data_IF_245285548789
#
_entry.id   IF_245285548789
#
_cell.length_a   1.000
_cell.length_b   1.000
_cell.length_c   1.000
_cell.angle_alpha   90.00
_cell.angle_beta   90.00
_cell.angle_gamma   90.00
#
_symmetry.space_group_name_H-M   'P 1'
#
loop_
_entity.id
_entity.type
_entity.pdbx_description
1 polymer ?
#
# COMPACT_ATOMS: atom_id res chain seq x y z
N UNK A 4 70.83 -10.13 -3.14
CA UNK A 4 69.82 -11.21 -2.84
C UNK A 4 69.04 -10.94 -1.55
N UNK A 5 69.59 -10.14 -0.64
CA UNK A 5 68.85 -9.66 0.51
C UNK A 5 68.17 -8.34 0.15
N UNK A 6 68.65 -7.68 -0.90
CA UNK A 6 67.98 -6.49 -1.44
C UNK A 6 66.69 -6.92 -2.18
N UNK A 7 66.65 -8.17 -2.67
CA UNK A 7 65.42 -8.76 -3.18
C UNK A 7 64.35 -8.76 -2.06
N UNK A 8 64.71 -9.27 -0.88
CA UNK A 8 63.75 -9.46 0.20
C UNK A 8 63.15 -8.11 0.65
N UNK A 9 63.95 -7.05 0.69
CA UNK A 9 63.41 -5.78 1.17
C UNK A 9 62.41 -5.17 0.18
N UNK A 10 62.68 -5.34 -1.12
CA UNK A 10 61.70 -4.94 -2.16
C UNK A 10 60.40 -5.72 -1.97
N UNK A 11 60.50 -7.05 -1.87
CA UNK A 11 59.37 -7.92 -1.72
C UNK A 11 58.60 -7.64 -0.45
N UNK A 12 59.30 -7.33 0.64
CA UNK A 12 58.63 -7.02 1.91
C UNK A 12 57.92 -5.70 1.79
N UNK A 13 58.59 -4.70 1.23
CA UNK A 13 57.95 -3.43 0.94
C UNK A 13 56.72 -3.65 0.07
N UNK A 14 56.84 -4.54 -0.92
CA UNK A 14 55.76 -4.75 -1.89
C UNK A 14 54.58 -5.48 -1.22
N UNK A 15 54.86 -6.53 -0.46
CA UNK A 15 53.84 -7.25 0.31
C UNK A 15 53.00 -6.29 1.18
N UNK A 16 53.66 -5.44 1.97
CA UNK A 16 52.97 -4.42 2.74
C UNK A 16 51.96 -3.70 1.88
N UNK A 17 52.42 -3.15 0.76
CA UNK A 17 51.56 -2.39 -0.13
C UNK A 17 50.34 -3.26 -0.53
N UNK A 18 50.61 -4.43 -1.09
CA UNK A 18 49.58 -5.32 -1.58
C UNK A 18 48.61 -5.76 -0.52
N UNK A 19 49.10 -6.01 0.71
CA UNK A 19 48.27 -6.49 1.83
C UNK A 19 47.37 -5.44 2.34
N UNK A 20 47.74 -4.17 2.14
CA UNK A 20 46.89 -3.06 2.52
C UNK A 20 45.87 -2.80 1.42
N UNK A 21 46.31 -2.85 0.16
CA UNK A 21 45.38 -2.72 -0.97
C UNK A 21 44.28 -3.77 -0.91
N UNK A 22 44.65 -5.02 -0.65
CA UNK A 22 43.69 -6.12 -0.55
C UNK A 22 42.70 -5.75 0.54
N UNK A 23 43.16 -5.12 1.63
CA UNK A 23 42.25 -4.82 2.73
C UNK A 23 41.21 -3.77 2.34
N UNK A 24 41.62 -2.74 1.61
CA UNK A 24 40.69 -1.76 1.11
C UNK A 24 39.66 -2.46 0.26
N UNK A 25 40.13 -3.14 -0.79
CA UNK A 25 39.29 -3.93 -1.67
C UNK A 25 38.32 -4.86 -0.92
N UNK A 26 38.78 -5.44 0.19
CA UNK A 26 37.97 -6.32 1.01
C UNK A 26 36.96 -5.57 1.83
N UNK A 27 37.38 -4.45 2.46
CA UNK A 27 36.52 -3.59 3.23
C UNK A 27 35.38 -2.99 2.43
N UNK A 28 35.69 -2.53 1.23
CA UNK A 28 34.70 -1.96 0.30
C UNK A 28 33.64 -2.96 -0.06
N UNK A 29 34.04 -4.20 -0.35
CA UNK A 29 33.15 -5.32 -0.66
C UNK A 29 32.23 -5.60 0.48
N UNK A 30 32.75 -5.54 1.70
CA UNK A 30 31.92 -5.81 2.86
C UNK A 30 30.89 -4.68 3.07
N UNK A 31 31.31 -3.45 2.81
CA UNK A 31 30.42 -2.33 2.92
C UNK A 31 29.28 -2.56 1.92
N UNK A 32 29.61 -2.88 0.69
CA UNK A 32 28.63 -3.23 -0.32
C UNK A 32 27.69 -4.37 0.07
N UNK A 33 28.21 -5.49 0.58
CA UNK A 33 27.30 -6.56 1.02
C UNK A 33 26.27 -6.10 2.06
N UNK A 34 26.69 -5.27 3.02
CA UNK A 34 25.81 -4.83 4.08
C UNK A 34 24.72 -3.98 3.44
N UNK A 35 25.09 -3.16 2.46
CA UNK A 35 24.12 -2.33 1.77
C UNK A 35 23.17 -3.21 1.01
N UNK A 36 23.71 -4.15 0.22
CA UNK A 36 22.92 -5.08 -0.55
C UNK A 36 21.91 -5.81 0.30
N UNK A 37 22.30 -6.21 1.51
CA UNK A 37 21.38 -6.94 2.41
C UNK A 37 20.37 -6.03 3.04
N UNK A 38 20.78 -4.83 3.50
CA UNK A 38 19.79 -3.91 4.06
C UNK A 38 18.81 -3.50 2.97
N UNK A 39 19.23 -3.49 1.71
CA UNK A 39 18.32 -3.22 0.62
C UNK A 39 17.39 -4.37 0.44
N UNK A 40 17.88 -5.60 0.57
CA UNK A 40 17.03 -6.77 0.38
C UNK A 40 16.04 -6.91 1.53
N UNK A 41 16.46 -6.70 2.76
CA UNK A 41 15.59 -6.89 3.88
C UNK A 41 14.53 -5.80 3.93
N UNK A 42 14.73 -4.71 3.18
CA UNK A 42 13.68 -3.69 3.09
C UNK A 42 12.80 -3.90 1.86
N UNK A 43 13.26 -4.65 0.87
CA UNK A 43 12.43 -5.02 -0.27
C UNK A 43 11.49 -6.12 0.15
N UNK A 44 11.97 -7.07 0.96
CA UNK A 44 11.12 -8.10 1.53
C UNK A 44 10.05 -7.45 2.43
N UNK A 45 10.45 -6.41 3.18
CA UNK A 45 9.53 -5.69 4.03
C UNK A 45 8.49 -4.93 3.19
N UNK A 46 8.91 -4.29 2.11
CA UNK A 46 8.01 -3.62 1.22
C UNK A 46 6.95 -4.61 0.67
N UNK A 47 7.39 -5.75 0.17
CA UNK A 47 6.46 -6.73 -0.37
C UNK A 47 5.43 -7.21 0.67
N UNK A 48 5.83 -7.29 1.94
CA UNK A 48 4.98 -7.74 3.04
C UNK A 48 3.91 -6.72 3.32
N UNK A 49 4.33 -5.46 3.53
CA UNK A 49 3.37 -4.41 3.86
C UNK A 49 2.43 -4.10 2.67
N UNK A 50 2.83 -4.50 1.46
CA UNK A 50 1.97 -4.38 0.31
C UNK A 50 0.79 -5.32 0.38
N UNK A 51 1.08 -6.58 0.72
CA UNK A 51 0.06 -7.60 0.89
C UNK A 51 -0.86 -7.26 2.03
N UNK A 52 -0.26 -6.89 3.17
CA UNK A 52 -1.03 -6.45 4.34
C UNK A 52 -1.98 -5.31 3.96
N UNK A 53 -1.44 -4.29 3.27
CA UNK A 53 -2.24 -3.17 2.84
C UNK A 53 -3.36 -3.62 1.96
N UNK A 54 -3.04 -4.40 0.93
CA UNK A 54 -4.06 -4.80 -0.03
C UNK A 54 -5.26 -5.45 0.67
N UNK A 55 -5.02 -6.43 1.55
CA UNK A 55 -6.15 -7.07 2.20
C UNK A 55 -6.91 -6.07 3.11
N UNK A 56 -6.19 -5.22 3.82
CA UNK A 56 -6.82 -4.21 4.62
C UNK A 56 -7.74 -3.29 3.79
N UNK A 57 -7.25 -2.85 2.62
CA UNK A 57 -8.02 -2.01 1.77
C UNK A 57 -9.22 -2.72 1.21
N UNK A 58 -9.05 -3.99 0.84
CA UNK A 58 -10.12 -4.76 0.24
C UNK A 58 -11.21 -5.15 1.26
N UNK A 59 -10.87 -5.13 2.55
CA UNK A 59 -11.88 -5.37 3.53
C UNK A 59 -12.70 -4.11 3.73
N UNK A 60 -12.04 -2.97 3.98
CA UNK A 60 -12.71 -1.67 4.10
C UNK A 60 -13.59 -1.41 2.90
N UNK A 61 -13.10 -1.71 1.70
CA UNK A 61 -13.89 -1.56 0.49
C UNK A 61 -15.16 -2.39 0.58
N UNK A 62 -15.03 -3.71 0.61
CA UNK A 62 -16.19 -4.58 0.77
C UNK A 62 -17.19 -4.05 1.82
N UNK A 63 -16.74 -3.70 3.03
CA UNK A 63 -17.69 -3.25 4.05
C UNK A 63 -18.42 -1.94 3.68
N UNK A 64 -17.73 -1.03 2.98
CA UNK A 64 -18.30 0.20 2.48
C UNK A 64 -19.28 -0.08 1.34
N UNK A 65 -18.98 -1.07 0.50
CA UNK A 65 -19.84 -1.45 -0.58
C UNK A 65 -21.07 -2.09 -0.08
N UNK A 66 -20.99 -2.70 1.09
CA UNK A 66 -22.14 -3.28 1.77
C UNK A 66 -23.09 -2.18 2.23
N UNK A 67 -22.58 -1.21 3.00
CA UNK A 67 -23.34 -0.04 3.47
C UNK A 67 -24.08 0.54 2.31
N UNK A 68 -23.40 0.79 1.18
CA UNK A 68 -24.00 1.46 0.06
C UNK A 68 -25.15 0.67 -0.47
N UNK A 69 -24.93 -0.62 -0.66
CA UNK A 69 -25.97 -1.47 -1.24
C UNK A 69 -27.22 -1.45 -0.35
N UNK A 70 -27.04 -1.57 0.97
CA UNK A 70 -28.17 -1.60 1.90
C UNK A 70 -28.87 -0.26 1.88
N UNK A 71 -28.11 0.80 2.09
CA UNK A 71 -28.63 2.16 2.05
C UNK A 71 -29.37 2.42 0.78
N UNK A 72 -28.92 1.86 -0.33
CA UNK A 72 -29.60 2.01 -1.60
C UNK A 72 -30.92 1.24 -1.63
N UNK A 73 -30.91 0.02 -1.09
CA UNK A 73 -32.13 -0.78 -0.94
C UNK A 73 -33.16 -0.02 -0.06
N UNK A 74 -32.70 0.49 1.06
CA UNK A 74 -33.54 1.23 1.95
C UNK A 74 -34.13 2.43 1.24
N UNK A 75 -33.28 3.24 0.64
CA UNK A 75 -33.69 4.43 0.04
C UNK A 75 -34.77 4.12 -1.01
N UNK A 76 -34.54 3.07 -1.81
CA UNK A 76 -35.48 2.74 -2.88
C UNK A 76 -36.87 2.43 -2.29
N UNK A 77 -36.93 1.58 -1.27
CA UNK A 77 -38.16 1.22 -0.64
C UNK A 77 -38.85 2.43 -0.03
N UNK A 78 -38.09 3.25 0.67
CA UNK A 78 -38.68 4.35 1.37
C UNK A 78 -39.22 5.36 0.36
N UNK A 79 -38.47 5.63 -0.72
CA UNK A 79 -38.89 6.62 -1.67
C UNK A 79 -40.17 6.16 -2.35
N UNK A 80 -40.27 4.86 -2.60
CA UNK A 80 -41.44 4.30 -3.22
C UNK A 80 -42.65 4.37 -2.24
N UNK A 81 -42.41 4.24 -0.94
CA UNK A 81 -43.45 4.40 0.09
C UNK A 81 -43.96 5.83 0.15
N UNK A 82 -43.07 6.77 0.43
CA UNK A 82 -43.45 8.19 0.52
C UNK A 82 -44.32 8.62 -0.65
N UNK A 83 -43.90 8.28 -1.86
CA UNK A 83 -44.62 8.63 -3.06
C UNK A 83 -46.06 8.03 -3.01
N UNK A 84 -46.15 6.75 -2.66
CA UNK A 84 -47.43 6.07 -2.58
C UNK A 84 -48.36 6.71 -1.54
N UNK A 85 -47.83 6.93 -0.35
CA UNK A 85 -48.63 7.49 0.73
C UNK A 85 -48.92 9.00 0.52
N UNK A 86 -48.17 9.63 -0.38
CA UNK A 86 -48.50 10.99 -0.82
C UNK A 86 -49.60 10.94 -1.88
N UNK A 87 -49.59 9.90 -2.72
CA UNK A 87 -50.63 9.74 -3.71
C UNK A 87 -51.95 9.44 -3.02
N UNK A 88 -51.88 8.69 -1.92
CA UNK A 88 -53.08 8.43 -1.15
C UNK A 88 -53.72 9.73 -0.75
N UNK A 89 -52.91 10.62 -0.21
CA UNK A 89 -53.38 11.92 0.20
C UNK A 89 -53.92 12.73 -0.99
N UNK A 90 -53.30 12.55 -2.17
CA UNK A 90 -53.76 13.25 -3.35
C UNK A 90 -55.17 12.76 -3.70
N UNK A 91 -55.33 11.43 -3.73
CA UNK A 91 -56.63 10.85 -4.02
C UNK A 91 -57.74 11.43 -3.12
N UNK A 92 -57.48 11.52 -1.83
CA UNK A 92 -58.41 12.10 -0.89
C UNK A 92 -58.80 13.49 -1.34
N UNK A 93 -57.80 14.40 -1.47
CA UNK A 93 -58.04 15.78 -1.96
C UNK A 93 -58.94 15.81 -3.18
N UNK A 94 -58.54 15.04 -4.19
CA UNK A 94 -59.31 14.93 -5.42
C UNK A 94 -60.78 14.63 -5.11
N UNK A 95 -61.02 13.51 -4.41
CA UNK A 95 -62.38 13.09 -4.04
C UNK A 95 -63.12 14.20 -3.32
N UNK A 96 -62.52 14.75 -2.26
CA UNK A 96 -63.16 15.80 -1.48
C UNK A 96 -63.61 16.97 -2.39
N UNK A 97 -62.72 17.45 -3.26
CA UNK A 97 -63.04 18.57 -4.13
C UNK A 97 -64.16 18.22 -5.10
N UNK A 98 -64.06 17.03 -5.72
CA UNK A 98 -65.14 16.53 -6.61
C UNK A 98 -66.48 16.57 -5.91
N UNK A 99 -66.52 15.96 -4.71
CA UNK A 99 -67.71 15.93 -3.91
C UNK A 99 -68.28 17.32 -3.71
N UNK A 100 -67.43 18.30 -3.35
CA UNK A 100 -67.91 19.66 -3.09
C UNK A 100 -68.08 20.41 -4.41
N UNK B 4 68.16 -19.06 1.35
CA UNK B 4 66.92 -18.21 1.24
C UNK B 4 66.38 -18.07 -0.19
N UNK B 5 66.22 -19.21 -0.87
CA UNK B 5 65.14 -19.48 -1.83
C UNK B 5 64.10 -20.31 -1.06
N UNK B 6 64.09 -20.18 0.28
CA UNK B 6 63.08 -20.78 1.12
C UNK B 6 62.11 -19.65 1.51
N UNK B 7 62.65 -18.53 2.02
CA UNK B 7 61.84 -17.40 2.41
C UNK B 7 61.29 -16.69 1.16
N UNK B 8 62.11 -16.61 0.10
CA UNK B 8 61.70 -15.91 -1.11
C UNK B 8 60.55 -16.67 -1.72
N UNK B 9 60.72 -17.99 -1.89
CA UNK B 9 59.67 -18.86 -2.42
C UNK B 9 58.30 -18.49 -1.83
N UNK B 10 58.25 -18.44 -0.50
CA UNK B 10 57.01 -18.19 0.22
C UNK B 10 56.53 -16.76 -0.08
N UNK B 11 57.38 -15.77 0.20
CA UNK B 11 57.04 -14.34 0.03
C UNK B 11 56.49 -14.02 -1.38
N UNK B 12 57.02 -14.70 -2.40
CA UNK B 12 56.56 -14.55 -3.76
C UNK B 12 55.14 -15.04 -3.75
N UNK B 13 54.94 -16.29 -3.33
CA UNK B 13 53.59 -16.91 -3.28
C UNK B 13 52.60 -16.08 -2.41
N UNK B 14 53.10 -15.42 -1.36
CA UNK B 14 52.28 -14.55 -0.51
C UNK B 14 51.78 -13.32 -1.26
N UNK B 15 52.69 -12.60 -1.91
CA UNK B 15 52.28 -11.52 -2.81
C UNK B 15 51.29 -12.05 -3.85
N UNK B 16 51.64 -13.11 -4.57
CA UNK B 16 50.78 -13.64 -5.61
C UNK B 16 49.37 -13.80 -5.03
N UNK B 17 49.26 -14.31 -3.80
CA UNK B 17 47.98 -14.49 -3.13
C UNK B 17 47.27 -13.14 -2.96
N UNK B 18 47.88 -12.23 -2.21
CA UNK B 18 47.31 -10.89 -2.00
C UNK B 18 46.88 -10.19 -3.27
N UNK B 19 47.62 -10.42 -4.36
CA UNK B 19 47.32 -9.88 -5.66
C UNK B 19 46.06 -10.55 -6.21
N UNK B 20 46.02 -11.88 -6.19
CA UNK B 20 44.87 -12.58 -6.68
C UNK B 20 43.64 -12.22 -5.83
N UNK B 21 43.81 -12.18 -4.51
CA UNK B 21 42.68 -11.98 -3.57
C UNK B 21 42.13 -10.57 -3.65
N UNK B 22 42.93 -9.59 -4.03
CA UNK B 22 42.48 -8.23 -4.25
C UNK B 22 41.68 -8.19 -5.54
N UNK B 23 42.13 -8.85 -6.60
CA UNK B 23 41.38 -8.88 -7.82
C UNK B 23 40.00 -9.56 -7.62
N UNK B 24 39.96 -10.71 -6.97
CA UNK B 24 38.72 -11.38 -6.73
C UNK B 24 37.75 -10.44 -6.04
N UNK B 25 38.19 -9.74 -4.99
CA UNK B 25 37.39 -8.72 -4.27
C UNK B 25 36.93 -7.66 -5.22
N UNK B 26 37.88 -6.99 -5.89
CA UNK B 26 37.50 -6.18 -7.04
C UNK B 26 36.40 -6.80 -7.93
N UNK B 27 36.46 -8.07 -8.26
CA UNK B 27 35.45 -8.68 -9.07
C UNK B 27 34.14 -8.74 -8.40
N UNK B 28 34.14 -9.17 -7.15
CA UNK B 28 32.90 -9.19 -6.39
C UNK B 28 32.28 -7.80 -6.33
N UNK B 29 33.11 -6.79 -6.11
CA UNK B 29 32.64 -5.42 -6.08
C UNK B 29 31.79 -4.98 -7.25
N UNK B 30 32.25 -5.31 -8.45
CA UNK B 30 31.49 -5.08 -9.67
C UNK B 30 30.11 -5.75 -9.62
N UNK B 31 30.10 -7.04 -9.34
CA UNK B 31 28.91 -7.80 -9.29
C UNK B 31 27.96 -7.18 -8.29
N UNK B 32 28.48 -6.78 -7.13
CA UNK B 32 27.61 -6.28 -6.08
C UNK B 32 26.97 -4.97 -6.44
N UNK B 33 27.71 -4.12 -7.14
CA UNK B 33 27.20 -2.84 -7.63
C UNK B 33 26.09 -3.07 -8.66
N UNK B 34 26.32 -3.96 -9.62
CA UNK B 34 25.32 -4.32 -10.61
C UNK B 34 24.08 -4.81 -9.89
N UNK B 35 24.25 -5.84 -9.06
CA UNK B 35 23.15 -6.35 -8.29
C UNK B 35 22.69 -5.40 -7.19
N UNK B 36 23.34 -4.25 -7.00
CA UNK B 36 22.77 -3.27 -6.10
C UNK B 36 21.74 -2.51 -6.89
N UNK B 37 22.18 -1.81 -7.93
CA UNK B 37 21.29 -1.10 -8.83
C UNK B 37 20.02 -1.89 -9.21
N UNK B 38 20.18 -3.16 -9.57
CA UNK B 38 19.06 -4.06 -9.84
C UNK B 38 18.05 -4.14 -8.65
N UNK B 39 18.48 -4.64 -7.48
CA UNK B 39 17.72 -4.56 -6.24
C UNK B 39 17.06 -3.22 -6.14
N UNK B 40 17.90 -2.18 -6.19
CA UNK B 40 17.54 -0.78 -5.97
C UNK B 40 16.32 -0.38 -6.79
N UNK B 41 16.21 -0.95 -7.99
CA UNK B 41 15.14 -0.63 -8.91
C UNK B 41 13.86 -1.32 -8.50
N UNK B 42 13.94 -2.60 -8.12
CA UNK B 42 12.78 -3.33 -7.65
C UNK B 42 12.21 -2.67 -6.38
N UNK B 43 13.07 -2.20 -5.47
CA UNK B 43 12.64 -1.44 -4.33
C UNK B 43 11.82 -0.27 -4.80
N UNK B 44 12.34 0.50 -5.76
CA UNK B 44 11.63 1.68 -6.26
C UNK B 44 10.29 1.31 -6.90
N UNK B 45 10.28 0.27 -7.74
CA UNK B 45 9.04 -0.28 -8.33
C UNK B 45 7.99 -0.56 -7.25
N UNK B 46 8.33 -1.43 -6.29
CA UNK B 46 7.48 -1.77 -5.16
C UNK B 46 6.92 -0.51 -4.54
N UNK B 47 7.81 0.40 -4.14
CA UNK B 47 7.44 1.58 -3.42
C UNK B 47 6.45 2.43 -4.29
N UNK B 48 6.69 2.48 -5.61
CA UNK B 48 5.83 3.22 -6.48
C UNK B 48 4.45 2.58 -6.56
N UNK B 49 4.43 1.30 -6.91
CA UNK B 49 3.17 0.47 -6.86
C UNK B 49 2.37 0.65 -5.59
N UNK B 50 3.04 0.73 -4.44
CA UNK B 50 2.40 1.01 -3.16
C UNK B 50 1.69 2.34 -3.18
N UNK B 51 2.41 3.39 -3.54
CA UNK B 51 1.83 4.72 -3.53
C UNK B 51 0.62 4.82 -4.43
N UNK B 52 0.74 4.31 -5.65
CA UNK B 52 -0.35 4.35 -6.60
C UNK B 52 -1.58 3.59 -6.03
N UNK B 53 -1.37 2.36 -5.53
CA UNK B 53 -2.42 1.59 -4.92
C UNK B 53 -3.05 2.38 -3.79
N UNK B 54 -2.26 2.82 -2.81
CA UNK B 54 -2.78 3.61 -1.69
C UNK B 54 -3.62 4.81 -2.12
N UNK B 55 -3.14 5.58 -3.09
CA UNK B 55 -3.91 6.68 -3.63
C UNK B 55 -5.22 6.17 -4.27
N UNK B 56 -5.10 5.22 -5.18
CA UNK B 56 -6.29 4.71 -5.86
C UNK B 56 -7.28 3.98 -4.96
N UNK B 57 -6.89 3.68 -3.73
CA UNK B 57 -7.75 3.01 -2.82
C UNK B 57 -8.40 4.00 -1.88
N UNK B 58 -7.65 5.00 -1.45
CA UNK B 58 -8.19 6.03 -0.56
C UNK B 58 -9.15 6.97 -1.35
N UNK B 59 -9.03 7.00 -2.68
CA UNK B 59 -9.99 7.71 -3.48
C UNK B 59 -11.30 6.94 -3.60
N UNK B 60 -11.23 5.64 -3.85
CA UNK B 60 -12.43 4.77 -3.87
C UNK B 60 -13.11 4.88 -2.54
N UNK B 61 -12.33 4.94 -1.46
CA UNK B 61 -12.88 5.12 -0.12
C UNK B 61 -13.69 6.40 -0.06
N UNK B 62 -13.11 7.51 -0.50
CA UNK B 62 -13.80 8.80 -0.48
C UNK B 62 -15.15 8.75 -1.15
N UNK B 63 -15.17 8.31 -2.42
CA UNK B 63 -16.37 8.30 -3.24
C UNK B 63 -17.41 7.54 -2.51
N UNK B 64 -17.05 6.42 -1.88
CA UNK B 64 -18.04 5.52 -1.23
C UNK B 64 -18.60 6.13 0.05
N UNK B 65 -17.74 6.78 0.82
CA UNK B 65 -18.21 7.44 2.01
C UNK B 65 -19.15 8.59 1.64
N UNK B 66 -18.78 9.41 0.64
CA UNK B 66 -19.61 10.47 0.14
C UNK B 66 -21.02 9.87 -0.17
N UNK B 67 -21.08 8.78 -0.94
CA UNK B 67 -22.31 8.08 -1.24
C UNK B 67 -23.10 7.80 0.01
N UNK B 68 -22.48 7.09 0.96
CA UNK B 68 -23.12 6.70 2.19
C UNK B 68 -23.68 7.93 2.90
N UNK B 69 -22.88 8.99 3.02
CA UNK B 69 -23.30 10.22 3.71
C UNK B 69 -24.53 10.79 3.07
N UNK B 70 -24.51 10.91 1.74
CA UNK B 70 -25.60 11.50 0.98
C UNK B 70 -26.82 10.69 1.11
N UNK B 71 -26.70 9.40 0.79
CA UNK B 71 -27.80 8.47 0.93
C UNK B 71 -28.37 8.52 2.35
N UNK B 72 -27.51 8.55 3.35
CA UNK B 72 -27.96 8.61 4.75
C UNK B 72 -28.77 9.83 5.01
N UNK B 73 -28.27 11.01 4.63
CA UNK B 73 -29.01 12.25 4.85
C UNK B 73 -30.38 12.13 4.22
N UNK B 74 -30.41 11.66 2.97
CA UNK B 74 -31.64 11.52 2.23
C UNK B 74 -32.60 10.60 2.95
N UNK B 75 -32.11 9.47 3.45
CA UNK B 75 -33.02 8.56 4.06
C UNK B 75 -33.48 8.98 5.40
N UNK B 76 -32.69 9.80 6.10
CA UNK B 76 -33.11 10.36 7.39
C UNK B 76 -34.21 11.42 7.16
N UNK B 77 -34.09 12.13 6.05
CA UNK B 77 -35.08 13.10 5.68
C UNK B 77 -36.42 12.41 5.44
N UNK B 78 -36.51 11.53 4.46
CA UNK B 78 -37.80 10.99 4.14
C UNK B 78 -38.06 9.71 4.88
N UNK B 79 -37.28 9.42 5.92
CA UNK B 79 -37.74 8.59 7.01
C UNK B 79 -38.68 9.46 7.82
N UNK B 80 -38.30 10.72 8.04
CA UNK B 80 -39.15 11.67 8.72
C UNK B 80 -40.41 11.86 7.93
N UNK B 81 -40.30 12.48 6.73
CA UNK B 81 -41.49 12.74 5.91
C UNK B 81 -42.48 11.53 5.98
N UNK B 82 -41.98 10.34 5.67
CA UNK B 82 -42.83 9.17 5.59
C UNK B 82 -43.54 8.88 6.85
N UNK B 83 -42.93 9.20 7.98
CA UNK B 83 -43.49 8.88 9.30
C UNK B 83 -44.50 9.98 9.71
N UNK B 84 -44.24 11.23 9.28
CA UNK B 84 -45.17 12.38 9.41
C UNK B 84 -46.46 12.07 8.65
N UNK B 85 -46.37 11.95 7.34
CA UNK B 85 -47.58 11.81 6.53
C UNK B 85 -48.40 10.62 7.02
N UNK B 86 -47.74 9.55 7.44
CA UNK B 86 -48.46 8.38 7.87
C UNK B 86 -49.28 8.74 9.12
N UNK B 87 -48.86 9.77 9.90
CA UNK B 87 -49.58 10.33 11.15
C UNK B 87 -50.76 11.16 10.75
N UNK B 88 -50.57 11.93 9.68
CA UNK B 88 -51.63 12.78 9.13
C UNK B 88 -52.81 11.95 8.62
N UNK B 89 -52.54 10.74 8.15
CA UNK B 89 -53.59 9.80 7.75
C UNK B 89 -54.27 9.28 8.99
N UNK B 90 -53.49 8.78 9.94
CA UNK B 90 -53.98 8.11 11.14
C UNK B 90 -54.87 9.09 11.87
N UNK B 91 -54.33 10.29 12.10
CA UNK B 91 -55.04 11.36 12.78
C UNK B 91 -56.39 11.66 12.07
N UNK B 92 -56.34 11.90 10.75
CA UNK B 92 -57.55 12.02 9.94
C UNK B 92 -58.50 10.92 10.36
N UNK B 93 -58.01 9.66 10.30
CA UNK B 93 -58.89 8.49 10.42
C UNK B 93 -59.68 8.51 11.73
N UNK B 94 -59.02 8.86 12.84
CA UNK B 94 -59.69 8.87 14.14
C UNK B 94 -60.73 10.00 14.23
N UNK B 95 -60.44 11.14 13.59
CA UNK B 95 -61.38 12.27 13.44
C UNK B 95 -62.63 11.74 12.73
N UNK B 96 -62.41 11.00 11.64
CA UNK B 96 -63.47 10.40 10.89
C UNK B 96 -64.26 9.38 11.71
N UNK B 97 -63.56 8.59 12.53
CA UNK B 97 -64.21 7.70 13.48
C UNK B 97 -65.08 8.45 14.49
N UNK B 98 -64.59 9.60 15.00
CA UNK B 98 -65.36 10.49 15.88
C UNK B 98 -66.68 10.89 15.20
N UNK B 99 -66.58 11.27 13.92
CA UNK B 99 -67.74 11.54 13.10
C UNK B 99 -68.33 10.23 12.52
#
# INVERSE_FOLDING_TARGET
GPMEADIITNLRCRLKEAEEERLKAAQYGLQLVESQNELQNQLDKCRNEMMTMTESYEQEKYTLQREVELKSRMLESLSCECEAIKQQQKMHLEKLEEQLSR
GPMEADIITNLRCRLKEAEEERLKAAQYGLQLVESQNELQNQLDKCRNEMMTMTESYEQEKYTLQREVELKSRMLESLSCECEAIKQQQKMHLEKLEEQLSR
#
